data_IF_264998134627
#
_entry.id   IF_264998134627
#
_cell.length_a   1.000
_cell.length_b   1.000
_cell.length_c   1.000
_cell.angle_alpha   90.00
_cell.angle_beta   90.00
_cell.angle_gamma   90.00
#
_symmetry.space_group_name_H-M   'P 1'
#
loop_
_entity.id
_entity.type
_entity.pdbx_description
1 polymer ?
#
# COMPACT_ATOMS: atom_id res chain seq x y z
N UNK A 1 -3.75 15.36 -3.04
CA UNK A 1 -2.38 16.42 -3.49
C UNK A 1 -3.11 17.60 -4.10
N UNK A 2 -1.81 18.48 -3.83
CA UNK A 2 -1.89 19.85 -3.95
C UNK A 2 -1.81 19.82 -5.51
N UNK A 3 -2.81 21.10 -5.74
CA UNK A 3 -2.87 21.65 -7.69
C UNK A 3 -1.55 21.71 -7.89
N UNK A 4 -0.56 22.09 -7.49
CA UNK A 4 0.80 22.38 -7.77
C UNK A 4 1.63 21.09 -7.99
N UNK A 5 1.31 20.33 -7.13
CA UNK A 5 2.24 18.51 -7.33
C UNK A 5 1.66 17.62 -8.69
N UNK A 6 -0.05 17.95 -8.67
CA UNK A 6 -0.53 17.64 -9.60
C UNK A 6 -0.03 17.92 -11.65
N UNK A 7 0.50 19.28 -10.97
CA UNK A 7 1.46 19.96 -12.35
C UNK A 7 2.16 19.54 -12.30
N UNK A 8 3.61 19.23 -11.46
CA UNK A 8 4.94 18.84 -11.61
C UNK A 8 4.60 16.88 -11.87
N UNK A 9 3.81 16.52 -11.05
CA UNK A 9 3.56 15.00 -11.91
C UNK A 9 2.86 15.11 -13.07
N UNK A 10 2.38 16.29 -13.71
CA UNK A 10 2.32 16.01 -15.52
C UNK A 10 3.15 16.39 -16.25
N UNK A 11 4.10 17.32 -15.73
CA UNK A 11 5.15 17.64 -16.44
C UNK A 11 6.09 16.35 -16.58
N UNK A 12 6.41 15.92 -15.09
CA UNK A 12 6.95 14.61 -15.39
C UNK A 12 6.74 13.14 -16.31
N UNK A 13 5.72 12.75 -16.26
CA UNK A 13 4.85 12.21 -16.98
C UNK A 13 4.92 12.66 -18.92
N UNK A 14 5.04 13.42 -18.76
CA UNK A 14 4.95 14.69 -20.11
C UNK A 14 6.48 14.63 -21.02
N UNK A 15 7.77 14.34 -19.99
CA UNK A 15 8.99 14.45 -20.37
C UNK A 15 9.17 12.66 -20.36
N UNK A 16 8.46 11.86 -19.92
CA UNK A 16 8.97 10.28 -20.29
C UNK A 16 8.48 10.12 -21.81
N UNK A 17 9.80 9.05 -22.42
CA UNK A 17 9.66 8.30 -23.28
C UNK A 17 8.43 8.05 -23.96
N UNK A 18 7.72 8.36 -25.05
CA UNK A 18 6.59 7.75 -25.39
C UNK A 18 6.36 6.02 -25.89
N UNK A 19 5.95 5.28 -25.24
CA UNK A 19 5.88 4.27 -25.68
C UNK A 19 4.34 3.69 -26.29
N UNK A 20 4.69 3.11 -27.62
CA UNK A 20 3.73 2.28 -28.35
C UNK A 20 3.43 1.28 -27.65
N UNK A 21 2.04 1.35 -27.31
CA UNK A 21 1.12 0.55 -27.04
C UNK A 21 -0.05 0.07 -26.76
N UNK A 22 -0.59 -1.01 -27.16
CA UNK A 22 -2.17 -1.24 -27.33
C UNK A 22 -2.67 -1.71 -25.82
N UNK A 23 -3.72 -0.57 -25.34
CA UNK A 23 -3.94 -0.95 -24.00
C UNK A 23 -5.61 -1.99 -24.42
N UNK A 24 -5.31 -3.13 -23.72
CA UNK A 24 -6.70 -4.31 -23.78
C UNK A 24 -7.65 -3.37 -23.10
N UNK A 25 -9.17 -3.60 -23.79
CA UNK A 25 -10.41 -3.23 -23.46
C UNK A 25 -10.54 -3.67 -21.80
N UNK A 26 -11.40 -2.85 -20.77
CA UNK A 26 -11.76 -3.25 -19.78
C UNK A 26 -12.62 -4.74 -19.95
N UNK A 27 -12.31 -5.71 -19.30
CA UNK A 27 -12.97 -7.04 -18.73
C UNK A 27 -13.92 -6.89 -17.44
N UNK A 28 -14.45 -5.82 -17.26
CA UNK A 28 -15.41 -5.65 -16.18
C UNK A 28 -16.72 -6.44 -16.11
N UNK A 29 -16.48 -7.30 -15.18
CA UNK A 29 -18.05 -8.05 -14.44
C UNK A 29 -19.29 -7.55 -14.22
N UNK A 30 -20.42 -7.69 -14.46
CA UNK A 30 -21.85 -6.98 -13.65
C UNK A 30 -21.70 -7.35 -12.26
N UNK A 31 -21.97 -6.26 -11.60
CA UNK A 31 -22.61 -5.11 -11.91
C UNK A 31 -21.19 -3.90 -11.91
N UNK A 32 -20.10 -4.36 -12.22
CA UNK A 32 -18.74 -3.23 -12.49
C UNK A 32 -18.78 -2.50 -13.92
N UNK A 33 -19.32 -3.34 -14.88
CA UNK A 33 -19.30 -3.15 -15.99
C UNK A 33 -20.72 -1.49 -16.53
N UNK A 34 -21.31 -1.41 -15.48
CA UNK A 34 -22.16 -0.36 -15.37
C UNK A 34 -21.69 0.99 -14.96
N UNK A 35 -20.82 1.43 -15.87
CA UNK A 35 -20.35 2.58 -15.63
C UNK A 35 -20.72 4.00 -14.95
N UNK A 36 -21.76 4.71 -14.79
CA UNK A 36 -22.76 5.22 -14.48
C UNK A 36 -23.27 5.19 -13.09
N UNK A 37 -22.74 3.77 -12.49
CA UNK A 37 -22.73 3.30 -11.14
C UNK A 37 -21.25 4.17 -10.05
N UNK A 38 -20.13 4.76 -11.04
CA UNK A 38 -19.06 5.39 -10.34
C UNK A 38 -19.68 6.63 -9.94
N UNK A 39 -20.20 7.27 -10.41
CA UNK A 39 -20.96 8.46 -10.10
C UNK A 39 -21.50 8.51 -8.49
N UNK A 40 -22.35 7.54 -8.55
CA UNK A 40 -22.74 7.57 -6.88
C UNK A 40 -21.66 7.25 -6.01
N UNK A 41 -20.73 6.14 -6.65
CA UNK A 41 -19.85 5.66 -5.72
C UNK A 41 -18.97 6.77 -5.20
N UNK A 42 -18.43 7.49 -6.34
CA UNK A 42 -17.60 8.66 -6.36
C UNK A 42 -18.23 9.67 -5.01
N UNK A 43 -19.64 10.10 -5.43
CA UNK A 43 -20.43 10.86 -4.66
C UNK A 43 -20.28 10.48 -2.34
N UNK A 44 -20.35 9.06 -2.61
CA UNK A 44 -20.59 8.68 -1.36
C UNK A 44 -18.85 8.46 -0.46
N UNK A 45 -17.85 8.14 -1.25
CA UNK A 45 -16.56 8.00 -0.65
C UNK A 45 -15.53 8.69 -0.86
N UNK A 46 -15.93 9.81 -2.08
CA UNK A 46 -15.03 11.06 -2.21
C UNK A 46 -15.13 12.31 -2.31
N UNK A 47 -14.61 13.33 -1.28
CA UNK A 47 -15.34 14.03 -1.02
C UNK A 47 -14.33 15.42 -2.12
N UNK A 48 -13.76 15.09 -2.80
CA UNK A 48 -12.91 15.89 -3.63
C UNK A 48 -12.38 16.80 -3.16
N UNK A 49 -11.89 16.89 -1.88
CA UNK A 49 -11.28 17.73 -1.47
C UNK A 49 -9.51 17.85 -1.41
N UNK A 50 -8.81 18.85 -1.57
CA UNK A 50 -7.44 18.90 -1.23
C UNK A 50 -6.89 18.61 -0.06
N UNK A 51 -5.71 18.12 0.28
CA UNK A 51 -5.11 18.26 1.53
C UNK A 51 -4.83 19.69 2.16
N UNK A 52 -5.32 19.83 3.56
CA UNK A 52 -5.44 21.09 4.03
C UNK A 52 -4.86 20.64 5.24
N UNK A 53 -3.72 21.40 5.33
CA UNK A 53 -2.56 21.19 6.53
C UNK A 53 -3.50 21.77 8.09
N UNK A 54 -3.24 20.62 9.31
CA UNK A 54 -3.57 20.75 10.32
C UNK A 54 -3.01 22.40 11.37
N UNK A 55 -3.40 23.18 10.89
CA UNK A 55 -3.14 24.18 11.64
C UNK A 55 -2.03 24.05 13.28
N UNK A 56 -2.82 23.14 13.52
CA UNK A 56 -2.35 22.58 14.62
C UNK A 56 -0.92 21.78 14.89
N UNK A 57 -0.60 20.76 13.79
CA UNK A 57 0.17 19.97 13.95
C UNK A 57 1.70 20.50 13.37
N UNK A 58 2.93 20.39 13.35
CA UNK A 58 3.84 20.29 13.42
C UNK A 58 4.25 20.11 11.92
N UNK A 59 4.96 20.99 10.75
CA UNK A 59 5.38 21.08 9.45
C UNK A 59 5.34 19.56 9.14
N UNK A 60 6.99 19.04 9.75
CA UNK A 60 6.87 17.50 9.63
C UNK A 60 5.14 16.72 9.80
N UNK A 61 4.79 16.48 10.50
CA UNK A 61 3.61 15.83 10.75
C UNK A 61 2.56 16.26 9.47
N UNK A 62 2.42 17.56 9.48
CA UNK A 62 1.53 18.23 8.14
C UNK A 62 2.31 17.30 6.88
N UNK A 63 3.69 17.03 6.69
CA UNK A 63 4.15 16.69 5.57
C UNK A 63 3.99 15.13 5.59
N UNK A 64 4.44 14.22 6.43
CA UNK A 64 3.72 13.00 6.69
C UNK A 64 2.32 12.84 6.14
N UNK A 65 1.70 12.95 6.93
CA UNK A 65 -0.23 13.59 6.57
C UNK A 65 -0.10 13.29 5.14
N UNK A 66 0.52 14.46 4.44
CA UNK A 66 0.05 14.34 3.47
C UNK A 66 0.42 13.36 2.33
N UNK A 67 1.86 12.98 2.80
CA UNK A 67 2.21 11.78 1.82
C UNK A 67 1.81 10.59 2.35
N UNK A 68 1.20 10.42 2.99
CA UNK A 68 0.41 8.70 3.62
C UNK A 68 -0.60 8.91 3.24
N UNK A 69 -1.50 9.66 2.98
CA UNK A 69 -3.22 10.20 2.40
C UNK A 69 -2.76 10.44 1.31
N UNK A 70 -2.01 10.94 0.76
CA UNK A 70 -2.37 11.64 -0.78
C UNK A 70 -1.02 10.73 -1.86
N UNK A 71 0.26 11.22 -2.02
CA UNK A 71 0.77 10.79 -2.96
C UNK A 71 1.03 8.80 -2.96
N UNK A 72 1.28 8.50 -1.67
CA UNK A 72 1.71 7.17 -1.29
C UNK A 72 0.32 6.12 -0.78
N UNK A 73 -0.64 7.12 -0.67
CA UNK A 73 -1.51 6.80 -0.60
C UNK A 73 -2.25 5.17 0.61
N UNK A 74 -1.28 5.15 1.45
CA UNK A 74 -1.19 3.63 1.97
C UNK A 74 -2.45 3.19 2.43
N UNK A 75 -3.12 3.72 3.05
CA UNK A 75 -4.69 3.23 3.11
C UNK A 75 -5.42 2.69 2.23
N UNK A 76 -4.66 2.91 1.13
CA UNK A 76 -5.67 1.77 -0.28
C UNK A 76 -5.56 -0.21 -0.10
N UNK A 77 -4.13 -0.12 0.61
CA UNK A 77 -3.86 -1.78 0.85
C UNK A 77 -3.94 -2.07 2.18
N UNK A 78 -3.62 -0.99 3.44
CA UNK A 78 -3.56 -1.17 5.08
C UNK A 78 -4.89 -0.82 5.57
N UNK A 79 -6.01 -0.72 4.74
CA UNK A 79 -7.49 -0.45 5.29
C UNK A 79 -8.48 -1.46 4.57
N UNK A 80 -9.13 -1.73 5.63
CA UNK A 80 -10.02 -3.31 4.93
C UNK A 80 -11.84 -2.35 4.27
N UNK A 81 -11.81 -2.36 3.75
CA UNK A 81 -13.22 -2.39 2.74
C UNK A 81 -14.55 -2.97 3.17
N UNK A 82 -15.61 -2.29 2.98
CA UNK A 82 -17.03 -2.69 2.95
C UNK A 82 -17.48 -3.26 1.68
N UNK A 83 -18.33 -3.53 1.72
CA UNK A 83 -19.14 -4.51 0.33
C UNK A 83 -19.24 -3.40 -0.68
N UNK A 84 -18.89 -2.40 -0.97
CA UNK A 84 -19.28 -1.38 -1.78
C UNK A 84 -17.47 -1.02 -2.33
N UNK A 85 -16.51 -1.42 -1.56
CA UNK A 85 -15.54 -1.11 -1.91
C UNK A 85 -14.77 -0.15 -1.02
N UNK A 86 -15.73 0.88 -0.79
CA UNK A 86 -15.37 2.00 -0.04
C UNK A 86 -14.04 1.70 1.81
N UNK A 87 -13.59 2.22 1.65
CA UNK A 87 -12.50 2.09 2.79
C UNK A 87 -13.56 2.35 4.24
N UNK A 88 -13.33 1.36 5.29
CA UNK A 88 -13.52 1.63 6.65
C UNK A 88 -13.01 2.26 7.42
N UNK A 89 -13.52 3.53 7.91
CA UNK A 89 -12.58 4.43 9.24
C UNK A 89 -12.49 3.82 10.14
N UNK A 90 -13.11 2.93 10.79
CA UNK A 90 -12.49 2.91 12.27
C UNK A 90 -11.51 1.50 12.16
N UNK A 91 -11.22 0.79 10.78
CA UNK A 91 -10.28 0.24 10.59
C UNK A 91 -9.57 0.48 9.91
N UNK A 92 -9.34 1.87 9.35
CA UNK A 92 -8.40 2.56 8.35
C UNK A 92 -6.99 2.92 9.21
N UNK A 93 -5.57 2.27 8.32
CA UNK A 93 -4.96 1.89 8.83
C UNK A 93 -4.56 0.25 9.35
N UNK A 94 -5.47 -0.37 9.81
CA UNK A 94 -5.51 -1.69 10.94
C UNK A 94 -4.97 -2.82 10.02
N UNK A 95 -4.85 -2.79 8.62
CA UNK A 95 -4.39 -4.06 7.92
C UNK A 95 -5.96 -4.27 6.87
N UNK A 96 -5.57 -5.09 6.00
CA UNK A 96 -6.50 -5.63 4.88
C UNK A 96 -6.61 -6.89 4.93
N UNK A 97 -7.31 -7.77 4.39
CA UNK A 97 -7.26 -9.55 3.35
C UNK A 97 -6.54 -8.38 2.45
N UNK A 98 -5.47 -9.00 1.79
CA UNK A 98 -4.75 -8.89 0.28
C UNK A 98 -6.02 -8.82 -0.65
N UNK A 99 -5.95 -7.89 -1.20
CA UNK A 99 -7.03 -7.54 -2.82
C UNK A 99 -6.73 -9.00 -3.85
N UNK A 100 -5.37 -9.52 -4.25
CA UNK A 100 -4.83 -10.74 -4.70
C UNK A 100 -4.35 -11.50 -4.06
N UNK A 101 -4.78 -12.99 -4.23
CA UNK A 101 -4.36 -13.84 -3.48
C UNK A 101 -4.81 -14.31 -2.47
N UNK A 102 -4.07 -15.00 -1.74
CA UNK A 102 -4.34 -15.45 0.16
C UNK A 102 -3.83 -14.40 1.21
N UNK A 103 -3.95 -14.41 2.22
CA UNK A 103 -3.09 -13.41 3.11
C UNK A 103 -3.68 -12.22 3.52
N UNK A 104 -2.60 -11.32 4.36
CA UNK A 104 -3.16 -10.17 4.92
C UNK A 104 -2.25 -8.78 4.54
N UNK A 105 -2.48 -7.78 4.06
CA UNK A 105 -1.74 -6.46 4.74
C UNK A 105 -1.88 -6.16 5.58
N UNK A 106 -0.13 -5.75 6.38
CA UNK A 106 -0.24 -5.54 8.07
C UNK A 106 -0.92 -4.22 8.55
N UNK A 107 -1.17 -4.11 9.89
CA UNK A 107 -1.75 -3.11 10.47
C UNK A 107 -0.19 -2.52 11.12
N UNK A 108 -0.30 -1.18 10.11
CA UNK A 108 0.24 -0.27 10.34
C UNK A 108 0.06 1.06 11.44
N UNK A 109 -0.96 0.32 12.44
CA UNK A 109 -1.12 1.64 13.42
C UNK A 109 -0.43 1.69 14.35
N UNK A 110 -0.17 2.46 15.81
CA UNK A 110 1.12 2.31 17.06
C UNK A 110 0.37 1.66 17.64
N UNK A 111 -0.05 0.07 17.17
CA UNK A 111 -1.16 -0.54 18.64
C UNK A 111 0.02 -1.79 18.64
N UNK A 112 -0.65 -2.49 19.91
CA UNK A 112 0.26 -4.10 20.05
C UNK A 112 0.12 -4.89 18.54
N UNK A 113 -0.67 -4.81 17.91
CA UNK A 113 -1.24 -6.16 16.67
C UNK A 113 -0.12 -5.33 15.49
N UNK A 114 0.09 -3.99 15.93
CA UNK A 114 0.34 -3.12 14.34
C UNK A 114 1.81 -2.87 14.63
N UNK A 115 2.35 -1.90 14.15
CA UNK A 115 3.89 -1.62 14.28
C UNK A 115 4.01 -0.56 15.87
N UNK A 116 3.36 -1.18 17.11
CA UNK A 116 3.70 -0.44 18.49
C UNK A 116 4.77 0.05 18.81
N UNK A 117 5.75 -1.36 18.54
CA UNK A 117 6.92 -1.63 19.82
C UNK A 117 7.79 -0.64 18.45
N UNK A 118 7.47 -0.33 17.27
CA UNK A 118 8.58 0.48 16.22
C UNK A 118 8.95 1.83 16.39
N UNK A 119 9.73 2.48 16.51
CA UNK A 119 10.23 3.49 16.77
C UNK A 119 10.08 4.22 15.37
N UNK A 120 10.00 5.42 14.99
CA UNK A 120 10.18 6.50 14.13
C UNK A 120 11.31 6.13 12.86
N UNK A 121 12.40 6.06 13.51
CA UNK A 121 13.40 5.56 13.07
C UNK A 121 13.62 3.90 12.07
N UNK A 122 13.50 2.92 12.90
CA UNK A 122 12.69 1.58 12.30
C UNK A 122 11.74 1.62 11.37
N UNK A 123 10.53 2.94 11.33
CA UNK A 123 9.82 2.56 10.35
C UNK A 123 10.48 3.74 9.02
N UNK A 124 11.35 4.63 9.24
CA UNK A 124 11.93 5.39 8.62
C UNK A 124 13.14 4.53 7.37
N UNK A 125 14.06 3.48 8.41
CA UNK A 125 14.70 2.22 8.21
C UNK A 125 14.10 1.64 7.08
N UNK A 126 13.28 1.06 7.40
CA UNK A 126 12.04 -0.16 6.69
C UNK A 126 11.97 0.91 5.07
N UNK A 127 11.45 1.86 4.94
CA UNK A 127 10.92 3.12 4.20
C UNK A 127 11.99 3.18 3.69
N UNK A 128 13.54 2.75 3.74
CA UNK A 128 14.89 2.84 2.80
C UNK A 128 14.96 1.83 2.63
N UNK A 129 15.49 0.56 3.30
CA UNK A 129 15.81 -0.13 2.76
C UNK A 129 14.98 -1.72 2.57
N UNK A 130 14.05 -1.71 2.90
CA UNK A 130 12.95 -2.57 3.11
C UNK A 130 13.30 -3.61 4.12
N UNK A 131 14.09 -3.39 5.34
CA UNK A 131 14.26 -4.48 6.46
C UNK A 131 13.98 -4.03 7.60
N UNK A 132 12.85 -4.98 8.35
CA UNK A 132 11.94 -4.85 9.59
C UNK A 132 13.02 -4.91 10.85
N UNK A 133 12.91 -4.24 12.05
CA UNK A 133 13.64 -4.37 13.16
C UNK A 133 14.08 -5.93 13.32
N UNK A 134 12.81 -6.91 13.18
CA UNK A 134 13.42 -7.90 13.14
C UNK A 134 13.48 -9.02 12.53
N UNK A 135 14.80 -8.36 11.21
CA UNK A 135 15.81 -8.69 10.17
C UNK A 135 14.61 -9.16 9.46
N UNK A 136 13.45 -9.49 9.24
CA UNK A 136 13.05 -9.97 8.25
C UNK A 136 12.77 -8.69 6.89
N UNK A 137 12.10 -9.12 5.75
CA UNK A 137 12.62 -7.79 4.55
C UNK A 137 11.06 -7.83 4.15
N UNK A 138 10.79 -7.01 3.16
CA UNK A 138 9.71 -6.13 2.94
C UNK A 138 9.44 -7.49 1.75
N UNK A 139 8.21 -7.78 1.43
CA UNK A 139 8.24 -9.13 0.07
C UNK A 139 6.78 -8.58 -0.79
N UNK A 140 6.72 -9.18 -1.93
CA UNK A 140 5.38 -8.96 -2.96
C UNK A 140 5.41 -7.84 -3.23
N UNK A 141 3.59 -7.28 -3.19
CA UNK A 141 3.49 -5.86 -3.49
C UNK A 141 3.95 -4.74 -3.07
N UNK A 142 4.18 -5.20 -1.64
CA UNK A 142 5.11 -3.51 -0.66
C UNK A 142 6.33 -3.60 -1.34
N UNK A 143 6.81 -4.44 -1.94
CA UNK A 143 8.60 -4.61 -2.30
C UNK A 143 8.71 -3.18 -3.59
N UNK A 144 7.97 -3.23 -4.60
CA UNK A 144 8.15 -2.30 -5.92
C UNK A 144 7.42 -0.58 -5.10
N UNK A 145 6.73 -0.86 -3.77
CA UNK A 145 6.59 0.41 -3.39
C UNK A 145 7.55 0.80 -2.43
N UNK A 146 8.15 0.10 -1.48
CA UNK A 146 9.13 0.30 -0.65
C UNK A 146 10.50 0.97 -1.77
N UNK A 147 10.60 0.35 -2.96
CA UNK A 147 11.75 0.90 -3.43
C UNK A 147 11.37 2.47 -4.12
N UNK A 148 9.61 2.82 -4.33
CA UNK A 148 10.05 4.04 -5.09
C UNK A 148 9.64 5.15 -3.81
N UNK A 149 9.41 4.82 -1.94
CA UNK A 149 9.58 5.02 -0.47
C UNK A 149 11.60 5.43 -0.85
N UNK A 150 12.24 4.48 -1.12
CA UNK A 150 13.38 4.89 -0.93
C UNK A 150 14.19 5.85 -1.68
N UNK A 151 13.43 6.01 -2.60
CA UNK A 151 14.28 7.74 -3.53
C UNK A 151 13.58 9.00 -2.90
N UNK A 152 12.81 8.62 -1.83
CA UNK A 152 12.06 10.07 -1.00
C UNK A 152 13.58 10.54 -0.14
N UNK A 153 13.14 11.62 0.10
CA UNK A 153 14.22 12.11 1.01
C UNK A 153 14.20 11.69 2.62
N UNK A 154 15.56 11.68 3.25
CA UNK A 154 15.34 11.23 4.78
C UNK A 154 14.47 12.06 5.40
N UNK A 155 14.12 13.18 5.14
CA UNK A 155 13.15 13.80 5.85
C UNK A 155 11.90 13.80 5.67
N UNK A 156 11.00 13.40 4.40
CA UNK A 156 9.99 12.99 4.05
C UNK A 156 9.84 11.60 4.44
N UNK A 157 10.82 10.47 4.73
CA UNK A 157 10.65 9.60 5.30
C UNK A 157 10.64 9.27 6.82
N UNK A 158 11.03 10.05 7.46
CA UNK A 158 10.68 10.56 8.77
C UNK A 158 9.61 11.21 8.94
N UNK A 159 9.21 12.12 8.10
CA UNK A 159 7.68 12.93 8.37
C UNK A 159 6.54 11.98 8.06
N UNK A 160 7.03 10.59 7.31
CA UNK A 160 5.82 9.60 6.81
C UNK A 160 5.82 8.63 8.32
N UNK A 161 7.03 8.44 8.98
CA UNK A 161 7.25 7.84 10.13
C UNK A 161 6.30 8.66 11.47
N UNK A 162 6.85 9.90 11.73
CA UNK A 162 6.16 10.93 12.44
C UNK A 162 4.49 10.18 12.24
N UNK A 163 4.08 10.52 10.91
CA UNK A 163 2.39 10.85 11.07
C UNK A 163 1.80 9.15 11.39
N UNK A 164 2.43 8.00 11.11
CA UNK A 164 1.95 6.91 11.42
C UNK A 164 2.27 6.24 12.66
N UNK A 165 3.40 7.10 13.80
CA UNK A 165 3.33 6.75 14.80
C UNK A 165 2.02 8.02 16.04
N UNK A 166 1.62 8.50 14.60
CA UNK A 166 1.18 9.40 15.99
C UNK A 166 -0.73 9.25 15.02
N UNK A 167 -1.11 8.00 14.37
CA UNK A 167 -2.14 7.79 14.42
C UNK A 167 -2.75 6.86 15.43
N UNK A 168 -4.23 7.22 15.38
CA UNK A 168 -4.74 5.86 16.88
C UNK A 168 -4.73 4.57 16.69
N UNK A 169 -4.42 4.10 17.57
CA UNK A 169 -4.02 2.94 17.84
C UNK A 169 -5.26 1.79 17.59
N UNK A 170 -5.04 0.68 17.04
CA UNK A 170 -6.51 0.22 16.41
C UNK A 170 -5.73 -1.17 16.43
N UNK A 171 -6.50 -2.27 17.31
CA UNK A 171 -6.74 -3.64 16.67
C UNK A 171 -6.33 -4.49 15.07
N UNK A 172 -6.50 -5.62 15.08
CA UNK A 172 -6.37 -5.85 13.94
C UNK A 172 -6.97 -5.90 12.82
N UNK A 173 -7.43 -5.59 11.77
CA UNK A 173 -8.95 -5.81 11.02
C UNK A 173 -8.99 -7.24 10.54
N UNK A 174 -8.05 -7.89 10.56
CA UNK A 174 -7.81 -9.36 9.83
C UNK A 174 -7.26 -10.02 10.70
N UNK A 175 -8.42 -11.36 12.01
CA UNK A 175 -7.99 -11.81 13.05
C UNK A 175 -6.83 -12.38 12.82
N UNK A 176 -5.65 -12.87 13.69
CA UNK A 176 -4.20 -13.50 13.37
C UNK A 176 -4.41 -15.14 13.01
N UNK A 177 -6.09 -15.57 13.62
CA UNK A 177 -6.44 -16.96 13.34
C UNK A 177 -6.56 -17.14 11.54
N UNK A 178 -7.16 -16.16 10.89
CA UNK A 178 -7.48 -16.18 9.78
C UNK A 178 -6.35 -15.99 8.98
N UNK A 179 -5.12 -15.33 9.86
CA UNK A 179 -3.84 -15.55 8.78
C UNK A 179 -2.63 -16.59 9.04
N UNK A 180 -2.77 -16.94 9.88
CA UNK A 180 -2.19 -18.32 10.10
C UNK A 180 -3.04 -19.64 9.35
N UNK A 181 -4.20 -19.65 8.92
CA UNK A 181 -4.63 -20.71 8.25
C UNK A 181 -4.46 -20.88 6.86
N UNK A 182 -4.03 -19.22 6.37
CA UNK A 182 -4.22 -18.90 5.21
C UNK A 182 -1.99 -19.45 4.64
N UNK A 183 -1.39 -18.72 5.59
CA UNK A 183 0.36 -18.98 5.30
C UNK A 183 0.46 -20.69 5.62
N UNK A 184 -0.24 -21.13 6.45
CA UNK A 184 -0.25 -22.83 6.15
C UNK A 184 -0.06 -23.47 5.28
N UNK A 185 -1.34 -22.95 4.35
CA UNK A 185 -2.05 -23.30 2.79
C UNK A 185 -1.06 -23.49 2.03
N UNK A 186 -0.10 -21.84 1.97
CA UNK A 186 0.80 -21.58 0.87
C UNK A 186 2.06 -22.86 1.13
N UNK A 187 2.30 -22.29 2.34
CA UNK A 187 3.49 -23.69 2.53
C UNK A 187 3.29 -25.25 2.47
N UNK A 188 2.23 -25.47 2.38
CA UNK A 188 2.12 -26.77 1.91
C UNK A 188 1.65 -27.00 0.08
N UNK A 189 1.78 -26.20 -0.28
CA UNK A 189 1.62 -25.90 -1.78
C UNK A 189 3.29 -26.11 -2.45
N UNK A 190 3.68 -25.34 -1.69
CA UNK A 190 5.26 -25.14 -2.66
C UNK A 190 6.15 -26.68 -2.38
N UNK A 191 5.78 -27.65 -1.68
CA UNK A 191 6.76 -28.79 -1.08
C UNK A 191 6.27 -29.54 -1.94
N UNK A 192 5.16 -29.48 -2.67
CA UNK A 192 4.72 -30.45 -3.81
C UNK A 192 5.00 -30.64 -5.59
N UNK A 193 5.52 -29.26 -5.66
CA UNK A 193 5.56 -28.97 -6.87
C UNK A 193 7.46 -29.53 -7.45
N UNK A 194 8.59 -29.92 -6.77
CA UNK A 194 9.51 -30.07 -7.36
C UNK A 194 10.06 -31.73 -7.43
N UNK A 195 9.40 -32.17 -8.37
CA UNK A 195 9.88 -33.50 -9.24
C UNK A 195 9.45 -33.36 -11.07
N UNK A 196 9.88 -32.25 -11.78
CA UNK A 196 9.67 -32.67 -13.24
C UNK A 196 11.12 -31.83 -13.78
N UNK A 197 12.47 -32.80 -14.52
CA UNK A 197 13.43 -32.22 -15.02
C UNK A 197 12.82 -31.61 -16.10
N UNK A 198 13.39 -31.01 -16.68
CA UNK A 198 13.05 -29.91 -17.71
C UNK A 198 14.86 -30.05 -18.49
N UNK A 199 15.12 -30.38 -19.39
CA UNK A 199 16.54 -30.67 -20.12
C UNK A 199 16.37 -29.27 -20.80
N UNK A 200 17.71 -28.76 -20.28
CA UNK A 200 18.34 -27.61 -21.45
C UNK A 200 18.49 -27.85 -23.06
N UNK A 201 18.15 -26.98 -23.59
CA UNK A 201 18.86 -26.84 -24.94
C UNK A 201 20.19 -26.51 -25.07
N UNK A 202 21.08 -27.10 -26.16
CA UNK A 202 22.44 -26.40 -26.30
C UNK A 202 21.82 -25.42 -26.79
N UNK A 203 22.92 -24.08 -26.42
CA UNK A 203 23.41 -23.02 -27.30
C UNK A 203 24.58 -23.52 -28.15
N UNK A 204 24.82 -23.04 -29.86
CA UNK A 204 25.71 -23.12 -30.06
C UNK A 204 26.45 -21.76 -30.31
N UNK A 205 27.95 -21.75 -30.14
CA UNK A 205 28.72 -20.82 -30.23
C UNK A 205 29.11 -19.76 -31.89
#
# INVERSE_FOLDING_TARGET
MSFEDLIDLKAYLDSLPAVKNEVPPYELGFPFNIRRGLGLWHKLYVNGESFVPDPHASAELNRGAYLVTGPGHCTECHSSRNLLGGIVKDTEFAGAPKPEGKGSVPNITPSDDGIGDWSEDDIAYLLETGNTPDFDVIAESMAPVQENMAQLTAADRKAIAAYIKSLPPRPDAVPKSKQKDEDDEEGGAAKSGSDSGAKHPDVPQ
#
